data_IF_207215653953
#
_entry.id   IF_207215653953
#
_cell.length_a   1.000
_cell.length_b   1.000
_cell.length_c   1.000
_cell.angle_alpha   90.00
_cell.angle_beta   90.00
_cell.angle_gamma   90.00
#
_symmetry.space_group_name_H-M   'P 1'
#
loop_
_entity.id
_entity.type
_entity.pdbx_description
1 polymer ?
#
# COMPACT_ATOMS: atom_id res chain seq x y z
N UNK A 1 -12.19 10.98 -41.62
CA UNK A 1 -11.39 10.05 -42.84
C UNK A 1 -10.44 9.01 -41.94
N UNK A 2 -10.85 7.61 -41.92
CA UNK A 2 -10.32 6.85 -41.35
C UNK A 2 -9.31 6.34 -42.02
N UNK A 3 -7.98 6.20 -41.69
CA UNK A 3 -6.57 5.56 -42.07
C UNK A 3 -6.53 4.08 -42.68
N UNK A 4 -5.96 3.91 -43.71
CA UNK A 4 -6.66 2.46 -44.79
C UNK A 4 -5.89 1.07 -43.52
N UNK A 5 -4.70 1.32 -42.86
CA UNK A 5 -4.33 0.61 -42.38
C UNK A 5 -5.62 0.16 -40.76
N UNK A 6 -6.51 1.27 -40.21
CA UNK A 6 -6.98 1.22 -39.39
C UNK A 6 -8.89 0.62 -40.02
N UNK A 7 -8.87 0.49 -41.24
CA UNK A 7 -10.20 0.44 -41.73
C UNK A 7 -9.86 -0.85 -42.26
N UNK A 8 -8.59 -1.45 -42.11
CA UNK A 8 -8.34 -2.92 -42.99
C UNK A 8 -7.65 -3.99 -41.54
N UNK A 9 -7.99 -3.28 -40.56
CA UNK A 9 -7.16 -3.77 -39.61
C UNK A 9 -6.21 -4.27 -39.92
N UNK A 10 -5.11 -3.87 -40.66
CA UNK A 10 -4.09 -4.52 -40.76
C UNK A 10 -2.48 -4.71 -40.26
N UNK A 11 -3.07 -3.66 -38.57
CA UNK A 11 -2.13 -3.69 -37.93
C UNK A 11 -2.69 -4.44 -37.08
N UNK A 12 -1.98 -5.51 -36.98
CA UNK A 12 -2.57 -6.68 -36.36
C UNK A 12 -1.70 -6.52 -34.74
N UNK A 13 -2.17 -6.16 -33.84
CA UNK A 13 -1.50 -6.22 -32.33
C UNK A 13 -1.16 -7.39 -32.06
N UNK A 14 0.18 -7.53 -31.75
CA UNK A 14 0.48 -8.72 -31.42
C UNK A 14 -0.23 -9.29 -30.16
N UNK A 15 -0.52 -10.43 -30.22
CA UNK A 15 -1.70 -11.44 -28.92
C UNK A 15 -0.62 -10.80 -28.02
N UNK A 16 -1.25 -10.84 -26.75
CA UNK A 16 -0.35 -10.71 -25.40
C UNK A 16 -1.19 -11.34 -24.68
N UNK A 17 -0.24 -11.99 -23.77
CA UNK A 17 -1.03 -13.05 -22.99
C UNK A 17 -0.52 -12.27 -21.28
N UNK A 18 -1.95 -12.34 -20.93
CA UNK A 18 -1.48 -11.49 -19.03
C UNK A 18 -1.70 -13.24 -18.45
N UNK A 19 -1.00 -13.23 -17.58
CA UNK A 19 -0.58 -14.00 -16.53
C UNK A 19 -0.90 -13.72 -15.19
N UNK A 20 -2.04 -13.66 -14.40
CA UNK A 20 -2.35 -13.98 -13.37
C UNK A 20 -1.85 -14.29 -12.21
N UNK A 21 -1.12 -13.60 -10.87
CA UNK A 21 0.00 -14.24 -10.25
C UNK A 21 -0.24 -13.69 -9.22
N UNK A 22 -0.32 -14.53 -7.78
CA UNK A 22 -0.55 -14.04 -6.15
C UNK A 22 0.76 -13.17 -6.35
N UNK A 23 0.32 -12.29 -5.70
CA UNK A 23 1.32 -11.65 -4.57
C UNK A 23 2.47 -11.66 -3.98
N UNK A 24 2.12 -12.76 -3.10
CA UNK A 24 2.70 -13.79 -2.08
C UNK A 24 3.83 -14.79 -2.78
N UNK A 25 3.86 -15.30 -4.12
CA UNK A 25 3.90 -16.04 -5.03
C UNK A 25 5.40 -15.58 -5.75
N UNK A 26 6.42 -16.84 -6.34
CA UNK A 26 7.37 -15.78 -7.01
C UNK A 26 7.05 -15.89 -8.23
N UNK A 27 7.31 -14.89 -9.52
CA UNK A 27 6.96 -14.46 -10.76
C UNK A 27 7.41 -15.68 -11.63
N UNK A 28 6.38 -16.17 -12.52
CA UNK A 28 6.78 -17.43 -12.77
C UNK A 28 7.61 -17.81 -14.31
N UNK A 29 8.71 -18.27 -14.02
CA UNK A 29 9.49 -17.92 -15.48
C UNK A 29 9.31 -18.47 -16.41
N UNK A 30 8.27 -19.50 -16.44
CA UNK A 30 7.92 -20.20 -17.61
C UNK A 30 5.71 -19.96 -17.56
N UNK A 31 5.43 -20.07 -18.76
CA UNK A 31 3.96 -20.42 -18.66
C UNK A 31 3.59 -20.98 -19.75
N UNK A 32 2.87 -21.71 -19.96
CA UNK A 32 2.39 -22.85 -20.55
C UNK A 32 1.13 -22.42 -21.48
N UNK A 33 0.75 -23.07 -23.08
CA UNK A 33 -0.48 -22.85 -23.31
C UNK A 33 -0.72 -24.31 -23.93
N UNK A 34 -2.34 -24.37 -24.45
CA UNK A 34 -2.17 -25.55 -25.55
C UNK A 34 -2.12 -24.88 -26.40
N UNK A 35 -2.35 -25.45 -27.66
CA UNK A 35 -2.20 -25.22 -29.33
C UNK A 35 -3.70 -25.43 -29.39
N UNK A 36 -4.01 -25.44 -30.72
CA UNK A 36 -4.95 -25.98 -30.98
C UNK A 36 -4.85 -27.44 -31.76
N UNK A 37 -3.97 -27.84 -32.15
CA UNK A 37 -3.53 -29.85 -31.86
C UNK A 37 -3.04 -29.80 -30.83
N UNK A 38 -3.69 -30.01 -29.12
CA UNK A 38 -3.54 -30.07 -28.33
C UNK A 38 -1.83 -30.05 -28.00
N UNK A 39 -1.17 -29.40 -28.52
CA UNK A 39 0.07 -29.53 -27.99
C UNK A 39 0.29 -28.76 -26.94
N UNK A 40 1.18 -28.93 -26.16
CA UNK A 40 1.63 -27.45 -25.08
C UNK A 40 2.84 -27.14 -25.45
N UNK A 41 2.47 -25.98 -25.81
CA UNK A 41 3.74 -25.20 -25.89
C UNK A 41 4.30 -24.33 -24.67
N UNK A 42 6.07 -24.42 -23.93
CA UNK A 42 6.81 -23.37 -23.10
C UNK A 42 6.72 -22.35 -23.72
N UNK A 43 6.76 -21.34 -23.19
CA UNK A 43 7.24 -19.59 -23.25
C UNK A 43 7.86 -19.42 -22.23
N UNK A 44 8.87 -18.66 -22.31
CA UNK A 44 9.95 -18.67 -21.18
C UNK A 44 9.21 -16.87 -20.91
N UNK A 45 9.01 -16.38 -19.73
CA UNK A 45 8.95 -14.97 -19.65
C UNK A 45 10.27 -14.19 -18.91
N UNK A 46 10.58 -13.22 -20.11
CA UNK A 46 11.60 -12.37 -19.39
C UNK A 46 10.91 -11.04 -18.69
N UNK A 47 11.38 -10.81 -17.36
CA UNK A 47 11.35 -9.54 -17.26
C UNK A 47 12.25 -8.28 -17.03
N UNK A 48 11.79 -7.21 -17.23
CA UNK A 48 12.80 -6.36 -17.61
C UNK A 48 13.54 -5.33 -16.11
N UNK A 49 12.09 -5.69 -15.11
CA UNK A 49 12.73 -5.14 -14.49
C UNK A 49 11.63 -6.09 -12.95
N UNK A 50 11.92 -6.68 -11.37
CA UNK A 50 11.46 -6.72 -10.76
C UNK A 50 11.62 -6.20 -9.40
N UNK A 51 10.65 -5.78 -8.42
CA UNK A 51 10.65 -5.29 -7.55
C UNK A 51 11.48 -6.78 -6.63
N UNK A 52 12.03 -5.86 -5.53
CA UNK A 52 12.24 -6.65 -4.33
C UNK A 52 11.08 -6.82 -3.31
N UNK A 53 10.93 -8.41 -2.66
CA UNK A 53 9.79 -9.04 -1.84
C UNK A 53 10.58 -8.46 -0.57
N UNK A 54 9.98 -7.92 0.47
CA UNK A 54 10.06 -7.87 1.60
C UNK A 54 9.59 -8.89 2.28
N UNK A 55 10.96 -9.57 3.22
CA UNK A 55 10.52 -11.16 4.00
C UNK A 55 9.59 -10.37 5.62
N UNK A 56 9.98 -9.56 5.81
CA UNK A 56 8.62 -9.06 7.48
C UNK A 56 7.71 -8.54 6.72
N UNK A 57 7.67 -7.89 6.13
CA UNK A 57 6.17 -7.14 5.47
C UNK A 57 5.21 -7.97 4.48
N UNK A 58 5.76 -7.96 3.63
CA UNK A 58 5.49 -9.43 2.40
C UNK A 58 4.93 -7.87 1.37
N UNK A 59 5.41 -6.84 1.35
CA UNK A 59 5.12 -6.00 0.69
C UNK A 59 6.41 -5.80 -0.56
N UNK A 60 6.26 -5.63 -1.92
CA UNK A 60 6.91 -5.18 -2.96
C UNK A 60 7.81 -3.77 -2.61
N UNK A 61 9.18 -3.67 -3.41
CA UNK A 61 9.85 -2.70 -3.62
C UNK A 61 10.94 -1.95 -2.38
N UNK A 62 11.15 -2.73 -1.28
CA UNK A 62 12.35 -2.37 -0.55
C UNK A 62 12.68 -3.95 -0.03
N UNK A 63 13.93 -3.80 0.19
CA UNK A 63 14.87 -4.74 1.30
C UNK A 63 14.38 -4.92 2.43
N UNK A 64 14.23 -6.07 3.18
CA UNK A 64 14.08 -6.53 4.58
C UNK A 64 14.82 -5.25 5.55
N UNK A 65 15.97 -4.71 5.52
CA UNK A 65 17.08 -4.00 5.71
C UNK A 65 16.23 -2.81 5.95
N UNK A 66 15.23 -1.83 5.12
CA UNK A 66 14.67 -0.78 4.65
C UNK A 66 13.38 -0.63 4.86
N UNK A 67 12.80 -2.02 5.74
CA UNK A 67 11.40 -2.13 6.16
C UNK A 67 10.91 -0.74 7.39
N UNK A 68 9.77 -0.04 7.37
CA UNK A 68 9.34 0.68 7.57
C UNK A 68 8.80 0.36 8.75
N UNK A 69 8.19 -1.28 8.71
CA UNK A 69 7.57 -1.97 10.01
C UNK A 69 8.85 -2.26 10.32
N UNK A 70 10.06 -2.66 10.95
CA UNK A 70 10.79 -2.81 11.39
C UNK A 70 11.32 -1.69 12.80
N UNK A 71 11.02 -0.92 12.07
CA UNK A 71 11.88 0.68 13.05
C UNK A 71 10.85 0.63 14.20
N UNK A 72 11.10 0.17 15.41
CA UNK A 72 10.23 0.71 16.22
C UNK A 72 9.81 2.36 16.37
N UNK A 73 8.61 2.36 16.23
CA UNK A 73 8.35 4.12 16.29
C UNK A 73 8.08 4.48 17.70
N UNK A 74 8.89 5.05 17.63
CA UNK A 74 9.27 5.65 18.58
C UNK A 74 8.42 6.68 18.83
N UNK A 75 6.87 6.29 19.34
CA UNK A 75 5.84 7.75 19.27
C UNK A 75 5.88 8.65 20.38
N UNK A 76 6.74 9.88 20.48
CA UNK A 76 6.67 10.72 21.55
C UNK A 76 4.80 11.84 21.19
N UNK A 77 4.16 11.75 22.48
CA UNK A 77 2.82 12.48 22.50
C UNK A 77 3.80 13.89 22.41
N UNK A 78 3.73 14.83 21.52
CA UNK A 78 4.00 16.21 21.44
C UNK A 78 2.72 16.77 21.86
N UNK A 79 2.55 17.33 23.16
CA UNK A 79 1.45 18.23 23.97
C UNK A 79 0.94 18.98 23.02
N UNK A 80 0.54 19.57 21.89
CA UNK A 80 0.32 21.05 21.26
C UNK A 80 0.21 22.09 22.65
N UNK A 81 1.38 23.09 22.48
CA UNK A 81 1.14 23.97 23.17
C UNK A 81 0.05 25.03 23.12
N UNK A 82 -1.13 25.22 23.90
CA UNK A 82 -1.92 26.15 24.08
C UNK A 82 -2.09 27.32 23.53
N UNK A 83 -0.71 27.80 23.30
CA UNK A 83 -0.56 29.25 23.17
C UNK A 83 -1.13 29.76 21.68
N UNK A 84 -0.95 28.85 20.90
CA UNK A 84 -1.40 29.35 19.70
C UNK A 84 -3.11 29.52 19.82
N UNK A 85 -3.92 28.92 20.67
CA UNK A 85 -5.15 29.25 20.53
C UNK A 85 -5.89 30.66 20.89
N UNK A 86 -4.71 31.36 21.51
CA UNK A 86 -5.23 32.86 22.56
C UNK A 86 -5.15 33.80 21.51
N UNK A 87 -4.19 33.37 20.09
CA UNK A 87 -4.06 34.70 19.66
C UNK A 87 -5.34 34.81 18.47
N UNK A 88 -6.12 33.49 17.85
CA UNK A 88 -6.80 33.46 16.81
C UNK A 88 -8.17 34.24 18.30
N UNK A 89 -8.87 34.01 19.27
CA UNK A 89 -9.82 34.16 19.94
C UNK A 89 -10.03 35.30 20.03
N UNK A 90 -8.87 35.92 20.18
CA UNK A 90 -9.11 38.04 20.18
C UNK A 90 -9.07 38.47 19.18
N UNK A 91 -8.91 38.10 18.00
CA UNK A 91 -8.90 39.07 17.03
C UNK A 91 -10.04 38.47 15.85
N UNK A 92 -11.39 38.22 15.91
CA UNK A 92 -12.62 38.19 15.43
C UNK A 92 -13.86 38.55 16.39
N UNK A 93 -14.14 39.65 16.58
CA UNK A 93 -15.06 39.98 16.55
C UNK A 93 -15.28 41.30 15.58
N UNK A 94 -16.04 40.34 14.36
CA UNK A 94 -16.21 41.51 12.80
C UNK A 94 -17.85 41.48 13.41
N UNK A 95 -18.32 42.38 13.11
CA UNK A 95 -20.12 43.00 13.69
C UNK A 95 -20.94 42.03 12.91
N UNK A 96 -20.72 41.49 11.45
CA UNK A 96 -21.61 40.91 10.72
C UNK A 96 -21.51 39.42 11.25
N UNK A 97 -22.29 38.74 11.57
CA UNK A 97 -23.02 37.63 12.32
C UNK A 97 -22.58 36.34 11.02
N UNK A 98 -21.62 35.88 11.14
CA UNK A 98 -21.37 34.27 10.62
C UNK A 98 -20.32 33.71 11.37
N UNK A 99 -20.85 32.58 11.85
CA UNK A 99 -20.18 31.64 12.82
C UNK A 99 -19.36 30.98 11.94
N UNK A 100 -17.80 30.65 12.07
CA UNK A 100 -16.81 29.58 11.42
C UNK A 100 -17.27 28.29 12.26
N UNK A 101 -17.67 27.22 11.16
CA UNK A 101 -18.03 25.99 11.54
C UNK A 101 -16.69 25.15 12.14
N UNK A 102 -16.83 24.41 13.71
CA UNK A 102 -16.05 23.89 14.02
C UNK A 102 -16.15 22.49 13.85
N UNK A 103 -15.59 22.08 13.07
CA UNK A 103 -14.87 20.34 12.97
C UNK A 103 -15.13 19.63 14.16
N UNK A 104 -16.72 18.95 14.10
CA UNK A 104 -16.89 17.71 15.44
C UNK A 104 -15.86 17.12 16.21
N UNK A 105 -16.19 16.81 17.50
CA UNK A 105 -15.11 15.80 18.11
C UNK A 105 -15.82 14.53 18.32
N UNK A 106 -14.47 13.60 17.74
CA UNK A 106 -15.07 12.43 17.77
C UNK A 106 -14.06 11.25 19.10
N UNK A 107 -14.96 11.19 19.68
CA UNK A 107 -14.58 10.25 21.09
C UNK A 107 -14.32 9.42 20.55
N UNK A 108 -12.52 8.46 21.15
CA UNK A 108 -12.13 6.87 21.05
C UNK A 108 -12.69 6.39 22.14
N UNK A 109 -13.67 5.94 22.10
CA UNK A 109 -13.48 4.75 23.25
C UNK A 109 -12.01 4.13 24.33
N UNK A 110 -12.13 4.06 25.17
CA UNK A 110 -10.82 3.04 26.06
C UNK A 110 -11.52 1.47 26.52
N UNK A 111 -10.81 0.60 25.80
CA UNK A 111 -11.12 -0.68 26.37
C UNK A 111 -9.41 -0.77 26.71
N UNK A 112 -9.56 -1.42 28.34
CA UNK A 112 -7.97 -1.51 28.56
C UNK A 112 -8.17 -3.03 29.27
N UNK A 113 -7.63 -3.66 29.08
CA UNK A 113 -7.63 -5.25 29.64
C UNK A 113 -5.98 -5.13 29.97
N UNK A 114 -5.63 -5.20 31.43
CA UNK A 114 -4.10 -5.40 31.83
C UNK A 114 -3.92 -6.93 31.82
N UNK A 115 -3.46 -7.82 31.14
CA UNK A 115 -2.80 -9.15 31.91
C UNK A 115 -1.18 -8.71 32.04
N UNK A 116 -0.62 -8.67 33.22
CA UNK A 116 0.43 -9.12 33.56
C UNK A 116 0.66 -10.35 34.45
N UNK A 117 1.37 -11.19 33.74
CA UNK A 117 1.90 -12.62 34.20
C UNK A 117 3.06 -12.76 33.24
N UNK A 118 4.78 -12.32 34.28
CA UNK A 118 5.12 -13.35 34.93
C UNK A 118 6.15 -13.94 34.68
N UNK A 119 7.47 -13.96 34.59
CA UNK A 119 8.60 -14.64 34.36
C UNK A 119 8.90 -15.86 34.94
N UNK A 120 9.25 -16.42 34.59
CA UNK A 120 9.78 -18.17 34.78
C UNK A 120 10.82 -18.67 34.26
N UNK A 121 11.74 -18.09 34.61
CA UNK A 121 13.31 -18.69 34.25
C UNK A 121 13.45 -20.05 35.41
N UNK A 122 13.63 -21.05 34.42
CA UNK A 122 14.86 -22.10 35.10
C UNK A 122 14.96 -22.90 33.33
N UNK A 123 16.56 -23.14 33.28
CA UNK A 123 17.57 -23.47 34.00
C UNK A 123 17.21 -25.41 34.69
N UNK A 124 17.25 -26.12 33.97
CA UNK A 124 18.58 -27.18 33.77
C UNK A 124 18.35 -28.13 32.39
#
# INVERSE_FOLDING_TARGET
>A
MMDKATKLKEKLYFPRVFVNVSIDEELPAVTQFEDEMNGIVEVRIGYEWKPDRCKHCQCMGHKFEECRKQKPRNYQWIVKKEEEKKILTEKMKDPDDFQLVTKGVKHKEKNKENHKGTILTNAL
#
